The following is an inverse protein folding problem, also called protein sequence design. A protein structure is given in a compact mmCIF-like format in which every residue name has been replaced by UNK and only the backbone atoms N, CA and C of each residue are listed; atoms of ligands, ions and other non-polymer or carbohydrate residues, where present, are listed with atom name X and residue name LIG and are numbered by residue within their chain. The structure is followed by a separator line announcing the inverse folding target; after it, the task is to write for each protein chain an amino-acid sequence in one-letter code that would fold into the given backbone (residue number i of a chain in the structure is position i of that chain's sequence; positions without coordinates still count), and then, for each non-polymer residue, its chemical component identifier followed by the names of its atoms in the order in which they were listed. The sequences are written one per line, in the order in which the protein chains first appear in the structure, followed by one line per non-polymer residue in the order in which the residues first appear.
data_IF_693650943443
#
_entry.id   IF_693650943443
#
_cell.length_a   1.000
_cell.length_b   1.000
_cell.length_c   1.000
_cell.angle_alpha   90.00
_cell.angle_beta   90.00
_cell.angle_gamma   90.00
#
_symmetry.space_group_name_H-M   'P 1'
#
loop_
_entity.id
_entity.type
_entity.pdbx_description
1 polymer ?
#
# COMPACT_ATOMS: atom_id res chain seq x y z
N UNK A 1 -6.00 23.73 1.83
CA UNK A 1 -5.78 23.98 -0.02
C UNK A 1 -5.34 25.41 0.15
N UNK A 2 -5.58 26.10 1.18
CA UNK A 2 -5.09 27.73 1.07
C UNK A 2 -4.21 28.37 0.88
N UNK A 3 -3.16 27.34 0.47
CA UNK A 3 -1.47 27.04 0.54
C UNK A 3 -1.11 26.60 -0.89
N UNK A 4 -2.31 25.93 -1.46
CA UNK A 4 -1.62 25.20 -2.66
C UNK A 4 -1.67 26.24 -3.79
N UNK A 5 -2.28 27.20 -4.25
CA UNK A 5 -2.63 28.00 -4.96
C UNK A 5 -3.34 27.79 -6.28
N UNK A 6 -4.21 26.41 -5.85
CA UNK A 6 -4.73 25.72 -7.11
C UNK A 6 -6.56 25.87 -6.55
N UNK A 7 -7.11 26.14 -7.56
CA UNK A 7 -8.63 26.02 -7.45
C UNK A 7 -9.39 25.35 -7.47
N UNK A 8 -10.59 24.67 -7.15
CA UNK A 8 -11.55 23.63 -7.41
C UNK A 8 -12.22 23.50 -8.62
N UNK A 9 -11.48 22.91 -9.69
CA UNK A 9 -12.63 22.82 -10.77
C UNK A 9 -13.57 22.62 -10.49
N UNK A 10 -14.26 22.59 -12.19
CA UNK A 10 -16.26 23.05 -11.90
C UNK A 10 -16.74 21.24 -11.88
N UNK A 11 -15.47 20.76 -12.37
CA UNK A 11 -16.08 19.26 -11.93
C UNK A 11 -15.76 18.55 -10.47
N UNK A 12 -15.37 18.99 -9.34
CA UNK A 12 -14.94 18.87 -8.15
C UNK A 12 -13.65 18.79 -8.05
N UNK A 13 -12.50 18.49 -6.80
CA UNK A 13 -11.49 18.00 -7.41
C UNK A 13 -11.36 16.62 -7.07
N UNK A 14 -10.22 16.37 -8.41
CA UNK A 14 -9.59 15.14 -9.01
C UNK A 14 -9.14 14.47 -7.33
N UNK A 15 -8.78 13.34 -7.68
CA UNK A 15 -8.85 12.20 -6.38
C UNK A 15 -8.00 11.73 -6.50
N UNK A 16 -6.42 11.33 -5.63
CA UNK A 16 -5.54 9.95 -5.23
C UNK A 16 -6.06 9.30 -3.84
N UNK A 17 -6.71 7.78 -4.29
CA UNK A 17 -6.38 6.77 -3.13
C UNK A 17 -4.92 6.88 -2.80
N UNK A 18 -4.83 7.31 -1.55
CA UNK A 18 -3.54 6.34 -1.13
C UNK A 18 -3.93 5.65 0.20
N UNK A 19 -3.29 3.90 -0.26
CA UNK A 19 -3.02 3.06 0.66
C UNK A 19 -2.17 2.47 1.29
N UNK A 20 -2.12 2.93 2.62
CA UNK A 20 -0.90 2.23 3.72
C UNK A 20 -0.26 0.91 3.20
N UNK A 21 0.77 0.71 4.10
CA UNK A 21 1.24 -0.15 4.15
C UNK A 21 0.80 -1.26 5.61
N UNK A 22 1.32 -2.69 5.69
CA UNK A 22 0.89 -3.63 6.86
C UNK A 22 1.29 -3.48 7.81
N UNK A 23 2.38 -2.11 8.34
CA UNK A 23 2.46 -2.01 10.10
C UNK A 23 1.71 -0.59 10.25
N UNK A 24 1.06 0.44 9.01
CA UNK A 24 0.21 1.56 8.35
C UNK A 24 -0.54 1.51 9.13
N UNK A 25 -1.39 2.84 8.99
CA UNK A 25 -2.96 3.35 8.88
C UNK A 25 -2.98 4.33 8.22
N UNK A 26 -4.57 4.62 7.65
CA UNK A 26 -4.76 5.91 6.52
C UNK A 26 -4.07 7.37 7.30
N UNK A 27 -3.23 7.16 8.37
CA UNK A 27 -3.26 8.65 8.82
C UNK A 27 -1.78 8.74 7.69
N UNK A 28 -0.80 7.95 7.51
CA UNK A 28 0.13 7.65 6.36
C UNK A 28 -0.10 8.34 5.05
N UNK A 29 -1.25 8.44 4.65
CA UNK A 29 -1.22 9.80 3.56
C UNK A 29 -0.83 11.10 3.95
N UNK A 30 -0.71 11.38 5.11
CA UNK A 30 0.15 12.68 5.39
C UNK A 30 0.94 13.20 4.91
N UNK A 31 1.90 12.56 4.92
CA UNK A 31 2.82 12.77 4.38
C UNK A 31 2.85 12.65 2.68
N UNK A 32 2.00 12.34 1.83
CA UNK A 32 2.11 12.14 0.50
C UNK A 32 0.90 13.55 0.66
N UNK A 33 0.36 14.42 1.26
CA UNK A 33 -1.17 14.75 0.97
C UNK A 33 -0.43 16.47 0.52
N UNK A 34 0.78 16.83 0.98
CA UNK A 34 1.15 18.66 0.43
C UNK A 34 1.64 18.51 -0.86
N UNK A 35 2.31 17.35 -1.26
CA UNK A 35 2.88 16.76 -2.45
C UNK A 35 1.29 16.88 -3.78
N UNK A 36 0.28 16.29 -3.04
CA UNK A 36 -0.61 16.19 -4.57
C UNK A 36 -1.23 17.38 -4.18
N UNK A 37 -1.87 17.97 -2.96
CA UNK A 37 -2.14 19.29 -2.75
C UNK A 37 -1.50 20.32 -3.78
N UNK A 38 -0.08 20.31 -3.99
CA UNK A 38 0.51 21.17 -5.21
C UNK A 38 0.15 21.05 -6.09
N UNK A 39 -0.30 19.65 -6.76
CA UNK A 39 -0.88 19.54 -8.28
C UNK A 39 -2.39 19.58 -8.07
N UNK A 40 -2.93 19.99 -7.38
CA UNK A 40 -4.64 19.95 -7.05
C UNK A 40 -5.38 18.82 -6.92
N UNK A 41 -4.85 17.77 -6.33
CA UNK A 41 -5.57 16.76 -6.08
C UNK A 41 -5.81 16.42 -4.50
N UNK A 42 -7.51 16.07 -4.12
CA UNK A 42 -7.22 15.58 -2.85
C UNK A 42 -6.99 14.11 -2.75
N UNK A 43 -6.41 14.25 -1.30
CA UNK A 43 -6.03 12.45 -1.18
C UNK A 43 -7.04 11.67 0.07
N UNK A 44 -7.64 10.76 -0.24
CA UNK A 44 -8.37 9.72 0.25
C UNK A 44 -7.60 8.68 1.09
N UNK A 45 -7.81 8.63 2.07
CA UNK A 45 -7.05 7.39 2.69
C UNK A 45 -7.87 6.63 3.24
N UNK A 46 -8.38 5.49 3.78
CA UNK A 46 -8.68 4.36 4.38
C UNK A 46 -7.84 3.01 5.10
N UNK A 47 -8.24 2.61 5.99
CA UNK A 47 -7.52 1.72 6.69
C UNK A 47 -7.92 -0.01 5.99
N UNK A 48 -6.97 -0.69 5.83
CA UNK A 48 -6.82 -1.66 5.54
C UNK A 48 -7.57 -2.55 6.87
N UNK A 49 -8.42 -3.94 6.77
CA UNK A 49 -8.86 -4.69 7.37
C UNK A 49 -7.77 -4.83 8.90
N UNK A 50 -7.60 -4.96 9.46
CA UNK A 50 -7.38 -5.29 10.83
C UNK A 50 -6.31 -4.32 11.45
N UNK A 51 -6.23 -3.07 10.42
CA UNK A 51 -5.47 -1.48 10.66
C UNK A 51 -6.47 -0.51 11.22
N UNK A 52 -5.61 0.57 11.83
CA UNK A 52 -6.43 1.67 12.15
C UNK A 52 -5.39 2.34 13.18
N UNK A 53 -6.09 3.68 13.71
CA UNK A 53 -5.52 4.61 14.16
C UNK A 53 -5.36 3.66 15.83
N UNK A 54 -4.82 3.38 16.57
CA UNK A 54 -5.02 3.04 17.90
C UNK A 54 -4.33 3.80 19.16
N UNK A 55 -4.40 5.02 18.76
CA UNK A 55 -4.44 6.19 19.97
C UNK A 55 -6.12 6.74 20.02
N UNK A 56 -5.87 7.11 21.37
CA UNK A 56 -7.09 6.83 21.66
C UNK A 56 -7.26 8.20 22.75
N UNK A 57 -6.17 8.75 23.52
CA UNK A 57 -6.09 9.72 24.28
C UNK A 57 -5.55 10.98 23.35
N UNK A 58 -6.50 12.13 22.87
CA UNK A 58 -6.46 13.64 22.64
C UNK A 58 -5.62 14.59 23.33
N UNK A 59 -5.40 14.15 25.06
CA UNK A 59 -4.92 14.97 26.02
C UNK A 59 -3.63 14.08 26.23
N UNK A 60 -3.09 13.56 25.73
CA UNK A 60 -2.02 12.78 25.70
C UNK A 60 -0.80 13.14 24.40
N UNK A 61 0.71 14.04 25.02
CA UNK A 61 0.87 14.48 23.94
C UNK A 61 1.62 13.08 22.81
N UNK A 62 1.88 12.20 23.41
CA UNK A 62 2.33 11.21 22.94
C UNK A 62 2.03 10.10 21.98
N UNK A 63 0.26 10.80 22.05
CA UNK A 63 -0.35 10.32 20.96
C UNK A 63 -1.34 11.36 19.56
N UNK A 64 -0.10 11.37 18.92
CA UNK A 64 -0.46 12.95 17.81
C UNK A 64 -1.38 12.64 16.93
N UNK A 65 -2.00 11.12 16.80
CA UNK A 65 -3.05 11.01 16.40
C UNK A 65 -4.16 10.77 16.91
N UNK A 66 -4.43 10.59 17.93
CA UNK A 66 -5.62 10.33 18.52
C UNK A 66 -6.87 11.01 18.75
N UNK A 67 -6.80 12.31 17.95
CA UNK A 67 -7.95 13.36 17.29
C UNK A 67 -8.21 12.36 15.92
N UNK A 68 -7.87 12.09 15.35
CA UNK A 68 -8.50 10.47 13.81
C UNK A 68 -8.48 9.42 14.69
N UNK A 69 -8.20 9.10 15.38
CA UNK A 69 -9.38 7.71 16.04
C UNK A 69 -10.73 7.94 15.93
N UNK A 70 -11.01 7.03 15.16
CA UNK A 70 -12.56 7.48 14.79
C UNK A 70 -13.33 7.21 16.54
N UNK A 71 -13.02 6.84 17.51
CA UNK A 71 -14.11 7.25 18.64
C UNK A 71 -13.63 8.60 19.29
N UNK A 72 -13.11 9.58 18.53
CA UNK A 72 -12.46 10.56 18.75
C UNK A 72 -13.26 11.35 17.54
N UNK A 73 -13.98 11.43 16.92
CA UNK A 73 -14.95 11.54 15.79
C UNK A 73 -16.03 11.85 16.04
N UNK A 74 -17.15 12.59 15.04
CA UNK A 74 -18.43 12.90 15.03
C UNK A 74 -18.84 11.23 14.29
N UNK A 75 -18.32 10.98 14.52
CA UNK A 75 -18.73 9.40 13.16
C UNK A 75 -18.78 7.84 14.35
N UNK A 76 -17.57 8.48 15.29
CA UNK A 76 -17.43 7.21 16.50
C UNK A 76 -19.21 6.51 17.35
N UNK A 77 -20.16 7.26 17.39
CA UNK A 77 -21.41 6.90 17.80
C UNK A 77 -22.05 5.98 16.79
N UNK A 78 -21.33 5.88 15.27
CA UNK A 78 -22.21 4.74 14.36
C UNK A 78 -20.83 4.17 13.51
N UNK A 79 -19.70 4.63 13.81
CA UNK A 79 -18.47 3.33 13.47
C UNK A 79 -19.06 2.28 13.74
N UNK A 80 -18.94 1.03 12.78
CA UNK A 80 -19.30 -0.03 12.96
C UNK A 80 -18.35 -1.28 11.87
N UNK A 81 -16.46 -1.10 12.39
CA UNK A 81 -15.77 -1.83 12.12
C UNK A 81 -15.53 -2.94 12.53
N UNK A 82 -15.19 -4.10 11.30
CA UNK A 82 -15.27 -5.38 11.87
C UNK A 82 -14.66 -6.03 12.50
N UNK A 83 -13.45 -5.37 12.95
CA UNK A 83 -12.02 -5.86 13.29
C UNK A 83 -11.49 -4.43 14.22
N UNK A 84 -12.17 -3.44 14.23
CA UNK A 84 -11.33 -2.43 15.02
C UNK A 84 -11.02 -3.08 16.76
N UNK A 85 -9.79 -2.26 17.43
CA UNK A 85 -9.08 -2.64 18.19
C UNK A 85 -9.18 -3.83 19.47
N UNK A 86 -8.95 -4.69 18.01
CA UNK A 86 -8.23 -6.02 18.59
C UNK A 86 -7.52 -5.76 19.73
N UNK A 87 -7.47 -6.86 20.80
CA UNK A 87 -6.60 -6.99 22.49
C UNK A 87 -6.46 -8.21 22.39
N UNK A 88 -5.65 -9.31 21.58
CA UNK A 88 -5.59 -10.73 21.18
C UNK A 88 -4.22 -11.21 21.45
N UNK A 89 -3.21 -9.89 21.62
CA UNK A 89 -2.01 -10.89 22.58
C UNK A 89 -1.30 -9.57 23.37
N UNK A 90 -0.26 -9.92 24.50
CA UNK A 90 0.16 -9.10 24.86
C UNK A 90 1.21 -8.50 23.96
N UNK A 91 1.27 -6.83 23.73
CA UNK A 91 1.69 -6.05 22.83
C UNK A 91 3.56 -6.22 23.08
N UNK A 92 3.73 -6.10 24.73
CA UNK A 92 5.42 -6.19 25.06
C UNK A 92 6.17 -7.46 24.48
N UNK A 93 5.16 -8.68 24.37
CA UNK A 93 6.00 -9.96 24.10
C UNK A 93 5.09 -10.96 23.34
N UNK A 94 4.08 -10.15 22.55
CA UNK A 94 3.74 -11.22 21.58
C UNK A 94 2.92 -12.26 21.90
N UNK A 95 2.96 -12.62 22.98
CA UNK A 95 2.26 -14.27 23.57
C UNK A 95 0.38 -13.77 23.71
N UNK A 96 0.20 -14.82 23.82
CA UNK A 96 -1.34 -15.10 23.27
C UNK A 96 -1.59 -14.78 24.54
N UNK A 97 -3.30 -14.00 24.17
CA UNK A 97 -4.39 -13.25 24.92
C UNK A 97 -4.05 -11.92 25.42
N UNK A 98 -5.32 -11.17 25.88
CA UNK A 98 -5.11 -9.99 26.20
C UNK A 98 -4.48 -8.93 26.99
N UNK A 99 -3.64 -7.92 26.46
CA UNK A 99 -2.85 -7.08 27.76
C UNK A 99 -4.11 -5.90 28.22
N UNK A 100 -5.09 -5.65 27.19
CA UNK A 100 -5.74 -4.47 28.10
C UNK A 100 -5.11 -3.18 27.27
N UNK A 101 -4.32 -3.64 25.87
CA UNK A 101 -4.11 -2.61 25.31
C UNK A 101 -4.32 -2.76 23.75
N UNK A 102 -5.17 -2.09 22.77
CA UNK A 102 -5.49 -2.29 21.40
C UNK A 102 -4.10 -2.56 20.85
N UNK A 103 -4.20 -3.82 20.47
CA UNK A 103 -3.13 -4.50 19.26
C UNK A 103 -2.90 -3.59 17.79
N UNK A 104 -1.29 -3.50 17.93
CA UNK A 104 -0.59 -2.58 16.76
C UNK A 104 -1.31 -2.69 15.78
N UNK A 105 -1.64 -1.83 14.62
CA UNK A 105 -1.91 -1.74 13.26
C UNK A 105 -1.03 -2.91 12.42
N UNK A 106 -2.19 -3.77 11.55
CA UNK A 106 -1.85 -5.00 10.94
C UNK A 106 -1.12 -5.92 11.92
N UNK A 107 -1.30 -5.98 12.78
CA UNK A 107 -0.66 -7.15 13.97
C UNK A 107 -1.26 -8.52 13.14
N UNK A 108 -2.48 -8.83 13.34
CA UNK A 108 -3.05 -10.07 12.69
C UNK A 108 -3.87 -9.89 11.14
N UNK A 109 -3.04 -9.32 9.99
CA UNK A 109 -3.28 -8.80 8.63
C UNK A 109 -2.87 -10.26 8.38
N UNK A 110 -1.67 -10.80 8.38
CA UNK A 110 -0.63 -11.85 8.48
C UNK A 110 -0.81 -12.81 9.45
N UNK A 111 -2.02 -13.74 9.49
CA UNK A 111 -1.95 -14.88 10.42
C UNK A 111 -1.22 -16.30 9.70
N UNK A 112 -0.69 -16.87 10.56
CA UNK A 112 0.29 -18.44 10.18
C UNK A 112 -0.73 -19.25 10.39
N UNK A 113 -1.28 -19.28 11.60
CA UNK A 113 -2.23 -20.20 12.21
C UNK A 113 -3.54 -19.94 11.59
N UNK A 114 -4.44 -18.99 10.66
CA UNK A 114 -4.56 -18.88 9.75
C UNK A 114 -4.73 -18.38 8.28
N UNK A 115 -4.43 -19.51 7.10
CA UNK A 115 -4.10 -18.46 6.21
C UNK A 115 -5.38 -18.31 5.21
N UNK A 116 -6.24 -18.88 5.52
CA UNK A 116 -7.63 -18.36 5.26
C UNK A 116 -8.34 -16.66 5.56
N UNK A 117 -7.60 -16.42 6.85
CA UNK A 117 -7.87 -15.46 7.31
C UNK A 117 -7.24 -14.23 6.25
N UNK A 118 -5.83 -14.15 6.49
CA UNK A 118 -5.32 -13.80 5.91
C UNK A 118 -5.39 -13.43 4.60
N UNK A 119 -5.68 -14.36 3.15
CA UNK A 119 -5.89 -14.55 2.27
C UNK A 119 -7.41 -13.04 1.82
N UNK A 120 -8.20 -13.53 2.59
CA UNK A 120 -9.77 -13.06 2.78
C UNK A 120 -9.19 -11.71 3.47
N UNK A 121 -8.43 -10.79 4.05
CA UNK A 121 -8.34 -9.56 4.53
C UNK A 121 -7.45 -8.99 2.97
N UNK A 122 -7.09 -9.46 2.28
CA UNK A 122 -6.65 -9.42 0.82
C UNK A 122 -7.35 -8.55 0.21
N UNK A 123 -8.28 -9.99 0.17
CA UNK A 123 -9.49 -9.83 -0.89
C UNK A 123 -10.60 -9.09 -0.22
N UNK A 124 -11.09 -8.77 1.10
CA UNK A 124 -11.90 -7.90 1.66
C UNK A 124 -11.38 -6.12 1.34
N UNK A 125 -9.93 -6.35 1.74
CA UNK A 125 -9.61 -4.77 1.22
C UNK A 125 -9.93 -4.68 0.10
N UNK A 126 -8.92 -5.22 -1.21
CA UNK A 126 -9.42 -5.40 -2.49
C UNK A 126 -11.33 -4.49 -2.74
N UNK A 127 -11.92 -5.29 -2.14
CA UNK A 127 -13.11 -4.94 -1.68
C UNK A 127 -13.85 -3.85 -1.41
N UNK A 128 -13.45 -3.51 -0.42
CA UNK A 128 -13.44 -2.16 0.55
C UNK A 128 -12.79 -1.01 -0.41
N UNK A 129 -11.66 -0.77 -1.81
CA UNK A 129 -11.25 -0.07 -2.49
C UNK A 129 -12.02 0.07 -3.38
N UNK A 130 -12.85 -0.90 -4.03
CA UNK A 130 -13.78 -0.60 -5.50
C UNK A 130 -14.48 0.22 -4.72
N UNK A 131 -15.54 0.02 -2.93
CA UNK A 131 -16.43 0.15 -2.67
C UNK A 131 -16.20 1.59 -2.49
N UNK A 132 -15.15 2.47 -1.88
CA UNK A 132 -14.39 3.52 -1.27
C UNK A 132 -14.63 4.58 -3.19
N UNK A 133 -13.80 3.77 -4.20
CA UNK A 133 -13.77 4.26 -5.70
C UNK A 133 -15.14 4.49 -6.13
N UNK A 134 -15.95 4.08 -5.69
CA UNK A 134 -17.51 3.87 -6.85
C UNK A 134 -18.11 4.95 -5.41
N UNK A 135 -18.14 5.22 -4.23
CA UNK A 135 -18.56 5.90 -3.37
C UNK A 135 -17.97 7.69 -3.58
N UNK A 136 -16.52 7.95 -3.68
CA UNK A 136 -16.14 9.01 -3.85
C UNK A 136 -16.50 9.99 -4.34
N UNK A 137 -17.67 9.69 -5.92
CA UNK A 137 -18.48 10.68 -6.93
C UNK A 137 -19.46 11.03 -5.95
N UNK A 138 -19.97 10.66 -4.69
CA UNK A 138 -21.17 10.90 -3.72
C UNK A 138 -20.37 11.50 -2.68
N UNK A 139 -19.39 11.65 -1.99
CA UNK A 139 -18.62 12.16 -1.01
C UNK A 139 -19.11 13.92 -1.37
N UNK A 140 -19.25 14.59 -0.39
CA UNK A 140 -20.31 16.30 -0.29
C UNK A 140 -19.68 16.24 1.21
N UNK A 141 -18.55 17.21 1.49
CA UNK A 141 -17.81 18.04 2.45
C UNK A 141 -18.50 18.87 3.55
N UNK A 142 -19.00 20.08 2.12
CA UNK A 142 -19.25 21.23 2.95
C UNK A 142 -20.78 21.05 2.97
N UNK A 143 -21.70 19.66 2.59
CA UNK A 143 -23.13 19.66 2.81
C UNK A 143 -23.93 20.57 2.51
N UNK A 144 -23.69 20.99 1.06
CA UNK A 144 -24.20 22.16 0.11
C UNK A 144 -25.01 20.64 -1.09
N UNK A 145 -25.16 19.65 -0.46
CA UNK A 145 -25.61 18.78 -1.87
C UNK A 145 -25.03 18.44 -3.33
N UNK A 146 -24.28 19.08 -3.23
CA UNK A 146 -23.04 18.65 -5.06
C UNK A 146 -21.99 17.91 -4.10
N UNK A 147 -21.24 17.24 -4.92
CA UNK A 147 -20.21 16.13 -4.92
C UNK A 147 -18.71 16.97 -4.81
N UNK A 148 -17.87 16.83 -3.87
CA UNK A 148 -16.90 17.39 -3.72
C UNK A 148 -15.62 17.30 -4.65
N UNK A 149 -16.01 16.04 -5.23
CA UNK A 149 -14.81 15.48 -5.67
C UNK A 149 -14.93 14.91 -7.14
N UNK A 150 -14.07 15.04 -8.31
CA UNK A 150 -14.23 14.56 -9.59
C UNK A 150 -14.34 13.07 -9.76
N UNK A 151 -15.24 12.37 -9.67
CA UNK A 151 -15.60 11.05 -10.02
C UNK A 151 -14.95 10.71 -11.14
N UNK A 152 -14.78 11.21 -12.38
CA UNK A 152 -14.24 11.23 -13.91
C UNK A 152 -12.32 10.84 -13.68
N UNK A 153 -11.90 11.38 -12.56
CA UNK A 153 -10.32 11.83 -12.10
C UNK A 153 -10.11 10.92 -11.38
N UNK A 154 -10.07 9.41 -10.40
CA UNK A 154 -9.41 8.59 -9.43
C UNK A 154 -8.55 8.29 -9.56
N UNK A 155 -7.51 8.32 -9.33
CA UNK A 155 -5.75 7.65 -9.36
C UNK A 155 -5.73 7.04 -8.02
N UNK A 156 -4.80 6.14 -8.05
CA UNK A 156 -4.19 5.04 -6.86
C UNK A 156 -2.46 5.74 -6.33
N UNK A 157 -2.45 5.59 -5.11
CA UNK A 157 -0.77 6.01 -4.89
C UNK A 157 -0.94 4.37 -3.32
N UNK A 158 -0.19 3.21 -3.98
CA UNK A 158 0.31 2.39 -2.55
C UNK A 158 1.79 2.21 -1.84
N UNK A 159 1.72 1.63 -0.83
CA UNK A 159 3.19 1.89 -0.76
C UNK A 159 3.05 -0.16 -0.05
N UNK A 160 3.76 -0.65 -0.21
CA UNK A 160 3.87 -2.28 0.24
C UNK A 160 2.53 -2.70 0.19
N UNK A 161 2.52 -3.07 1.32
CA UNK A 161 1.38 -4.08 1.52
C UNK A 161 -0.02 -3.38 1.01
N UNK A 162 -0.30 -1.76 0.87
CA UNK A 162 -1.35 -1.17 0.08
C UNK A 162 -0.93 -1.56 -1.55
N UNK A 163 -0.11 -1.44 -2.06
CA UNK A 163 0.72 -1.89 -3.20
C UNK A 163 0.05 -3.08 -3.85
N UNK A 164 0.82 -4.37 -2.85
CA UNK A 164 0.40 -5.60 -3.14
C UNK A 164 -1.79 -5.88 -3.31
N UNK A 165 -1.78 -4.94 -2.22
CA UNK A 165 -3.83 -5.14 -2.09
C UNK A 165 -4.38 -4.29 -3.41
N UNK A 166 -3.47 -3.30 -3.68
CA UNK A 166 -4.12 -2.65 -5.26
C UNK A 166 -3.77 -3.43 -6.31
N UNK A 167 -3.30 -4.53 -6.32
CA UNK A 167 -2.85 -5.13 -8.02
C UNK A 167 -4.24 -5.72 -8.25
N UNK A 168 -4.53 -6.63 -7.47
CA UNK A 168 -6.47 -6.59 -7.53
C UNK A 168 -7.38 -5.75 -7.73
N UNK A 169 -7.29 -4.77 -7.08
CA UNK A 169 -8.03 -3.57 -7.07
C UNK A 169 -8.38 -3.06 -8.37
N UNK A 170 -7.02 -2.67 -8.83
CA UNK A 170 -7.19 -2.09 -10.75
C UNK A 170 -6.72 -3.20 -11.50
N UNK A 171 -6.99 -4.11 -11.41
CA UNK A 171 -7.47 -5.74 -12.39
C UNK A 171 -8.65 -5.15 -12.20
N UNK A 172 -9.58 -5.04 -11.48
CA UNK A 172 -11.25 -5.55 -11.92
C UNK A 172 -11.83 -3.76 -11.68
N UNK A 173 -11.42 -2.81 -10.67
CA UNK A 173 -11.88 -1.68 -10.60
C UNK A 173 -11.99 -0.53 -12.21
N UNK A 174 -12.67 -0.23 -12.62
CA UNK A 174 -12.59 0.43 -13.86
C UNK A 174 -12.72 1.71 -13.44
N UNK A 175 -13.22 2.07 -12.87
CA UNK A 175 -13.08 3.82 -12.09
C UNK A 175 -11.28 4.55 -11.95
N UNK A 176 -10.88 3.28 -11.04
CA UNK A 176 -9.13 3.93 -11.22
C UNK A 176 -8.19 3.45 -12.81
N UNK A 177 -7.85 4.87 -13.36
CA UNK A 177 -6.59 3.54 -14.44
C UNK A 177 -5.41 4.25 -14.34
N UNK A 178 -5.26 4.42 -13.20
CA UNK A 178 -3.70 5.36 -13.21
C UNK A 178 -3.37 5.21 -12.15
N UNK A 179 -2.15 4.45 -11.47
CA UNK A 179 -1.49 4.23 -9.97
C UNK A 179 0.23 4.28 -10.13
N UNK A 180 0.32 4.11 -9.14
CA UNK A 180 1.81 4.26 -8.54
C UNK A 180 1.64 3.69 -7.65
N UNK A 181 2.84 2.25 -7.63
CA UNK A 181 2.42 1.23 -7.02
C UNK A 181 4.28 0.93 -6.24
N UNK A 182 4.13 1.54 -4.85
CA UNK A 182 5.87 1.76 -4.10
C UNK A 182 6.10 0.31 -3.69
N UNK A 183 7.27 -0.18 -3.57
CA UNK A 183 7.21 -1.44 -3.32
C UNK A 183 6.71 -2.19 -3.21
N UNK A 184 5.71 -2.99 -3.90
CA UNK A 184 5.15 -4.04 -4.01
C UNK A 184 6.38 -5.10 -4.06
N UNK A 185 5.29 -6.72 -4.48
CA UNK A 185 5.90 -7.87 -4.30
C UNK A 185 5.15 -8.93 -4.32
N UNK A 186 5.07 -10.48 -5.30
CA UNK A 186 4.31 -11.18 -5.39
C UNK A 186 4.99 -12.19 -4.74
N UNK A 187 4.05 -13.66 -4.98
CA UNK A 187 4.60 -14.50 -4.23
C UNK A 187 4.64 -14.85 -2.72
N UNK A 188 3.55 -14.10 -2.17
CA UNK A 188 3.64 -13.70 -0.72
C UNK A 188 4.05 -14.89 0.06
N UNK A 189 3.79 -15.88 0.15
CA UNK A 189 4.21 -16.99 0.88
C UNK A 189 6.25 -16.81 0.81
N UNK A 190 6.62 -17.28 -0.08
CA UNK A 190 8.22 -17.40 -0.25
C UNK A 190 8.84 -15.52 0.01
N UNK A 191 7.84 -14.19 -0.57
CA UNK A 191 8.14 -13.00 -0.39
C UNK A 191 8.71 -13.00 1.26
N UNK A 192 7.70 -13.31 2.16
CA UNK A 192 7.65 -12.93 3.38
C UNK A 192 8.65 -14.51 4.40
N UNK A 193 8.90 -15.24 3.77
CA UNK A 193 9.79 -16.26 4.35
C UNK A 193 11.16 -15.78 3.54
N UNK A 194 11.64 -15.24 2.50
CA UNK A 194 12.48 -14.58 2.51
C UNK A 194 12.92 -12.97 2.58
N UNK A 195 11.71 -12.46 3.53
CA UNK A 195 12.61 -11.09 4.10
C UNK A 195 13.20 -10.95 4.98
N UNK A 196 13.92 -10.02 4.88
CA UNK A 196 14.48 -9.71 6.23
C UNK A 196 14.06 -9.33 7.48
N UNK A 197 12.93 -8.30 7.37
CA UNK A 197 11.99 -8.18 8.31
C UNK A 197 11.61 -9.64 8.71
N UNK A 198 10.59 -10.08 7.91
CA UNK A 198 9.44 -10.70 8.24
C UNK A 198 10.28 -12.40 8.44
N UNK A 199 10.96 -12.98 7.65
CA UNK A 199 11.33 -14.04 7.53
C UNK A 199 11.84 -14.77 9.16
N UNK A 200 12.79 -13.89 9.81
CA UNK A 200 12.98 -14.16 11.02
C UNK A 200 11.61 -15.25 12.21
N UNK A 201 10.79 -14.28 12.22
CA UNK A 201 9.50 -14.11 12.96
C UNK A 201 8.25 -15.33 12.07
N UNK A 202 9.01 -15.62 11.06
CA UNK A 202 8.42 -16.98 10.43
C UNK A 202 8.74 -18.05 10.46
N UNK A 203 9.96 -17.80 10.45
CA UNK A 203 10.95 -19.22 11.05
C UNK A 203 10.87 -19.56 11.92
N UNK A 204 10.66 -18.77 13.44
CA UNK A 204 10.82 -18.56 14.44
C UNK A 204 9.07 -19.27 15.34
N UNK A 205 8.08 -18.43 14.36
CA UNK A 205 6.62 -19.11 14.64
C UNK A 205 6.94 -19.86 14.40
N UNK A 206 7.35 -20.68 12.99
CA UNK A 206 6.91 -22.41 12.27
C UNK A 206 7.96 -23.40 13.13
N UNK A 207 9.30 -23.11 13.55
CA UNK A 207 9.69 -23.80 14.49
C UNK A 207 8.68 -24.18 15.85
N UNK A 208 8.33 -23.36 16.49
CA UNK A 208 7.62 -23.51 17.52
C UNK A 208 6.54 -24.40 17.62
N UNK A 209 5.79 -24.52 15.88
CA UNK A 209 4.98 -24.97 16.21
C UNK A 209 5.19 -26.67 15.14
N UNK A 210 6.78 -27.01 15.50
CA UNK A 210 7.08 -28.16 15.01
C UNK A 210 7.57 -28.20 13.38
N UNK A 211 7.91 -27.32 12.88
CA UNK A 211 8.09 -27.23 11.46
C UNK A 211 9.52 -26.76 11.66
N UNK A 212 11.02 -27.26 11.66
CA UNK A 212 11.65 -26.71 11.66
C UNK A 212 12.32 -26.06 10.35
N UNK A 213 13.11 -24.48 10.47
CA UNK A 213 13.69 -23.98 9.25
C UNK A 213 14.26 -24.99 8.08
N UNK A 214 13.91 -24.00 6.92
CA UNK A 214 14.51 -25.03 5.98
C UNK A 214 14.64 -26.20 5.70
N UNK A 215 13.57 -26.61 6.64
CA UNK A 215 13.57 -28.60 6.33
C UNK A 215 12.33 -28.72 5.47
N UNK A 216 12.31 -30.03 4.75
CA UNK A 216 11.17 -30.12 3.91
C UNK A 216 9.83 -29.75 3.80
N UNK A 217 9.74 -29.65 5.37
CA UNK A 217 8.35 -29.56 5.65
C UNK A 217 8.36 -28.15 5.86
N UNK A 218 9.48 -27.43 6.11
CA UNK A 218 9.23 -25.79 6.23
C UNK A 218 9.05 -25.15 4.77
N UNK A 219 9.32 -25.80 3.39
CA UNK A 219 8.93 -25.91 2.19
C UNK A 219 7.77 -25.95 1.89
N UNK A 220 7.76 -27.09 2.02
CA UNK A 220 5.70 -28.08 1.90
C UNK A 220 4.88 -26.94 2.76
N UNK A 221 5.28 -26.35 3.75
CA UNK A 221 4.29 -25.63 4.70
C UNK A 221 4.36 -24.23 3.75
N UNK A 222 5.40 -23.69 2.92
CA UNK A 222 5.30 -22.42 2.29
C UNK A 222 4.52 -22.82 0.83
N UNK A 223 4.94 -23.60 0.22
CA UNK A 223 4.04 -24.52 -0.72
C UNK A 223 2.49 -24.31 -0.17
N UNK A 224 2.01 -25.20 0.64
CA UNK A 224 0.84 -24.89 0.98
C UNK A 224 0.10 -23.47 1.27
N UNK A 225 1.02 -22.51 2.01
CA UNK A 225 0.45 -21.51 1.88
C UNK A 225 0.36 -20.31 0.86
N UNK A 226 0.98 -20.83 0.18
CA UNK A 226 1.17 -20.06 -1.44
C UNK A 226 -0.19 -20.85 -1.83
N UNK A 227 -0.45 -21.66 -2.07
CA UNK A 227 -1.56 -22.10 -2.46
C UNK A 227 -3.37 -21.37 -2.15
N UNK A 228 -3.19 -21.49 -0.63
CA UNK A 228 -4.19 -20.63 -0.32
C UNK A 228 -4.38 -19.63 -0.34
N UNK A 229 -3.47 -18.81 -0.16
CA UNK A 229 -3.35 -17.27 -0.62
C UNK A 229 -3.34 -17.07 -2.15
N UNK A 230 -3.12 -18.06 -3.03
CA UNK A 230 -2.50 -17.94 -4.57
C UNK A 230 -3.86 -16.77 -5.05
N UNK A 231 -5.02 -16.96 -4.58
CA UNK A 231 -6.18 -16.19 -5.58
C UNK A 231 -6.31 -14.77 -4.69
N UNK A 232 -5.51 -14.20 -4.08
CA UNK A 232 -5.21 -12.96 -3.84
C UNK A 232 -3.65 -12.40 -4.10
N UNK A 233 -3.07 -13.45 -4.29
CA UNK A 233 -1.34 -12.69 -4.48
C UNK A 233 -1.65 -12.00 -5.57
N UNK A 234 -1.09 -10.81 -5.42
CA UNK A 234 -0.88 -9.44 -6.68
C UNK A 234 -0.05 -10.55 -7.65
N UNK A 235 0.71 -11.19 -7.91
CA UNK A 235 1.32 -11.55 -8.90
C UNK A 235 0.56 -12.23 -10.04
N UNK A 236 -0.67 -13.41 -9.55
CA UNK A 236 -1.93 -13.43 -10.34
C UNK A 236 -2.99 -12.06 -11.19
N UNK A 237 -2.41 -11.39 -10.79
CA UNK A 237 -3.83 -10.46 -11.18
C UNK A 237 -3.06 -9.00 -12.16
N UNK A 238 -1.49 -9.33 -11.86
CA UNK A 238 -0.18 -8.08 -12.46
C UNK A 238 -0.43 -8.20 -13.72
N UNK A 239 -0.92 -9.04 -14.69
CA UNK A 239 -0.93 -8.92 -16.22
C UNK A 239 -2.43 -8.20 -16.31
N UNK A 240 -3.40 -8.57 -15.17
CA UNK A 240 -4.38 -7.75 -15.86
C UNK A 240 -4.35 -6.39 -15.46
N UNK A 241 -3.80 -5.68 -14.45
CA UNK A 241 -3.76 -4.92 -13.98
C UNK A 241 -2.84 -3.39 -14.55
N UNK A 242 -2.53 -4.32 -15.09
CA UNK A 242 -1.66 -3.86 -16.16
C UNK A 242 -1.84 -3.26 -17.51
N UNK A 243 -3.00 -3.87 -18.29
CA UNK A 243 -4.01 -4.17 -19.31
C UNK A 243 -4.77 -3.37 -19.18
N UNK A 244 -5.05 -2.68 -18.42
CA UNK A 244 -6.16 -1.10 -18.58
C UNK A 244 -5.63 -0.43 -17.66
N UNK A 245 -4.81 0.16 -17.58
CA UNK A 245 -4.27 0.85 -16.49
C UNK A 245 -2.62 1.41 -16.65
N UNK A 246 -2.32 2.75 -16.67
CA UNK A 246 -1.08 3.40 -16.57
C UNK A 246 -0.57 3.19 -15.15
N UNK A 247 0.57 2.33 -14.99
CA UNK A 247 1.29 1.50 -13.48
C UNK A 247 2.55 2.20 -13.27
N UNK A 248 2.87 3.09 -12.85
CA UNK A 248 4.16 3.43 -12.31
C UNK A 248 4.49 2.08 -10.72
N UNK A 249 6.06 1.61 -11.01
CA UNK A 249 6.18 0.77 -10.34
C UNK A 249 7.61 1.27 -9.71
N UNK A 250 7.35 1.58 -8.45
CA UNK A 250 9.14 1.98 -7.87
C UNK A 250 9.69 0.84 -7.05
N UNK A 251 10.78 0.12 -6.96
CA UNK A 251 11.75 -0.73 -6.36
C UNK A 251 13.05 -0.31 -5.83
N UNK A 252 13.27 -0.51 -4.61
CA UNK A 252 14.02 -0.25 -3.65
C UNK A 252 15.17 -1.03 -3.87
N UNK A 253 16.29 -0.91 -3.88
CA UNK A 253 17.62 -1.50 -4.14
C UNK A 253 17.79 -1.95 -2.51
N UNK A 254 17.97 -3.22 -2.73
CA UNK A 254 18.59 -3.83 -0.92
C UNK A 254 17.41 -3.34 -0.08
N UNK A 255 15.97 -3.46 -0.36
CA UNK A 255 14.56 -3.34 0.30
C UNK A 255 14.42 -4.89 1.13
N UNK A 256 14.60 -4.34 2.42
CA UNK A 256 14.89 -5.53 3.74
C UNK A 256 13.55 -5.97 4.18
N UNK A 257 12.13 -5.32 3.60
CA UNK A 257 10.89 -6.06 4.16
C UNK A 257 10.35 -6.66 2.98
N UNK A 258 10.34 -6.26 1.44
CA UNK A 258 9.83 -6.88 0.21
C UNK A 258 11.42 -6.74 -0.43
N UNK A 259 11.48 -8.29 -0.46
CA UNK A 259 13.06 -8.23 -1.11
C UNK A 259 12.79 -8.28 -2.99
N UNK A 260 13.53 -7.35 -3.49
CA UNK A 260 13.25 -7.49 -5.30
C UNK A 260 13.65 -9.05 -5.36
N UNK A 261 13.86 -10.10 -5.57
CA UNK A 261 13.79 -11.39 -5.69
C UNK A 261 14.17 -12.35 -4.87
N UNK A 262 13.87 -13.50 -4.62
CA UNK A 262 13.74 -14.44 -3.62
C UNK A 262 14.68 -15.58 -4.41
N UNK A 263 15.56 -16.27 -3.69
CA UNK A 263 16.43 -17.71 -4.29
C UNK A 263 16.02 -18.83 -4.33
N UNK A 264 15.67 -19.52 -5.51
CA UNK A 264 15.02 -20.51 -5.57
C UNK A 264 13.51 -20.58 -5.23
N UNK A 265 12.86 -18.76 -5.27
CA UNK A 265 11.49 -18.79 -5.55
C UNK A 265 11.15 -17.83 -6.76
N UNK A 266 11.30 -18.00 -8.10
CA UNK A 266 11.12 -17.22 -9.25
C UNK A 266 9.81 -16.19 -9.00
N UNK A 267 8.73 -16.77 -8.68
CA UNK A 267 7.55 -15.59 -8.28
C UNK A 267 7.47 -14.79 -7.59
N UNK A 268 8.73 -14.68 -6.38
CA UNK A 268 8.92 -14.15 -5.03
C UNK A 268 9.12 -12.92 -5.58
N UNK A 269 8.88 -11.85 -5.03
CA UNK A 269 9.56 -10.29 -4.81
C UNK A 269 8.99 -9.03 -6.14
N UNK A 270 9.69 -8.33 -5.92
CA UNK A 270 9.34 -7.05 -6.85
C UNK A 270 9.77 -7.35 -8.21
N UNK A 271 10.70 -8.15 -8.58
CA UNK A 271 11.42 -8.30 -10.19
C UNK A 271 10.35 -8.95 -10.66
N UNK A 272 9.53 -10.53 -10.01
CA UNK A 272 8.93 -11.36 -10.86
C UNK A 272 7.57 -10.28 -10.94
N UNK A 273 7.36 -9.43 -10.43
CA UNK A 273 5.75 -8.70 -10.51
C UNK A 273 6.28 -7.88 -11.78
N UNK A 274 7.21 -7.01 -11.88
CA UNK A 274 7.89 -6.20 -12.75
C UNK A 274 8.07 -7.08 -14.14
N UNK A 275 8.07 -8.38 -14.12
CA UNK A 275 8.63 -9.55 -15.27
C UNK A 275 6.96 -9.74 -15.96
N UNK A 276 6.19 -9.91 -14.98
CA UNK A 276 4.48 -10.36 -15.54
C UNK A 276 3.95 -9.02 -15.99
N UNK A 277 4.41 -8.00 -15.11
CA UNK A 277 3.40 -6.47 -16.00
C UNK A 277 4.31 -6.06 -16.59
N UNK A 278 5.33 -6.89 -17.98
CA UNK A 278 6.25 -6.52 -18.57
C UNK A 278 6.92 -5.15 -18.41
N UNK A 279 6.98 -4.23 -17.22
CA UNK A 279 7.29 -3.02 -17.10
C UNK A 279 8.61 -2.87 -17.89
N UNK A 280 8.32 -1.52 -18.47
CA UNK A 280 9.74 -0.87 -18.60
C UNK A 280 10.26 0.27 -17.96
N UNK A 281 11.95 -0.15 -18.27
CA UNK A 281 12.52 1.00 -17.04
C UNK A 281 12.40 2.37 -17.41
N UNK A 282 12.61 3.34 -16.22
CA UNK A 282 12.43 4.07 -16.22
C UNK A 282 13.54 5.19 -16.13
N UNK A 283 14.36 5.27 -16.79
CA UNK A 283 16.01 5.90 -16.45
C UNK A 283 15.91 7.61 -16.54
N UNK A 284 14.83 7.66 -17.28
CA UNK A 284 14.58 9.61 -17.68
C UNK A 284 13.48 10.40 -17.29
N UNK A 285 13.07 11.39 -18.01
CA UNK A 285 12.01 11.68 -18.03
C UNK A 285 10.81 11.22 -19.21
N UNK A 286 10.06 10.18 -19.12
CA UNK A 286 9.25 9.19 -19.99
C UNK A 286 8.00 10.20 -20.49
N UNK A 287 7.61 10.02 -21.33
CA UNK A 287 6.08 10.13 -21.65
C UNK A 287 5.56 9.48 -22.92
N UNK A 288 4.65 9.02 -22.38
CA UNK A 288 3.55 8.08 -23.54
C UNK A 288 2.41 8.24 -23.52
N UNK A 289 1.78 8.75 -24.53
CA UNK A 289 0.09 9.38 -24.68
C UNK A 289 -1.05 7.79 -24.34
N UNK A 290 -0.27 6.95 -24.73
CA UNK A 290 -1.29 5.59 -24.37
C UNK A 290 -1.12 5.16 -23.19
N UNK A 291 -0.31 6.07 -22.04
CA UNK A 291 -0.30 5.69 -20.38
C UNK A 291 1.49 5.00 -20.17
N UNK A 292 1.68 5.27 -19.57
CA UNK A 292 2.92 4.80 -19.16
C UNK A 292 2.54 3.39 -18.13
N UNK A 293 3.75 2.41 -18.31
CA UNK A 293 3.68 1.13 -18.13
C UNK A 293 5.15 0.96 -17.71
N UNK A 294 5.61 1.37 -16.48
CA UNK A 294 7.04 1.73 -16.28
C UNK A 294 7.41 1.04 -14.83
N UNK A 295 9.10 1.50 -14.50
CA UNK A 295 9.48 1.06 -13.11
C UNK A 295 10.61 1.80 -13.20
N UNK A 296 10.77 2.33 -11.58
CA UNK A 296 11.46 3.37 -11.70
C UNK A 296 12.60 2.24 -10.17
N UNK A 297 13.51 1.67 -10.84
CA UNK A 297 14.97 1.38 -9.93
C UNK A 297 15.18 1.82 -9.19
N UNK A 298 15.37 2.64 -7.51
CA UNK A 298 15.95 3.87 -7.09
C UNK A 298 17.06 2.22 -6.53
N UNK A 299 18.04 3.01 -6.44
CA UNK A 299 19.59 2.68 -5.86
C UNK A 299 20.09 3.07 -4.12
N UNK A 300 19.16 3.80 -3.96
CA UNK A 300 19.13 4.57 -2.71
C UNK A 300 18.05 4.44 -2.00
N UNK A 301 17.91 4.62 -0.52
CA UNK A 301 16.45 4.82 -0.04
C UNK A 301 16.37 3.27 0.55
N UNK A 302 14.93 3.22 1.47
CA UNK A 302 14.60 1.86 2.10
C UNK A 302 13.03 1.56 1.89
N UNK A 303 12.80 0.43 2.34
CA UNK A 303 11.36 -0.17 1.93
C UNK A 303 10.17 1.85 1.82
N UNK A 304 10.10 2.52 3.27
CA UNK A 304 8.85 3.40 3.63
C UNK A 304 9.54 4.52 2.61
N UNK A 305 9.83 4.65 2.26
CA UNK A 305 10.64 6.03 1.16
C UNK A 305 9.94 6.85 0.09
N UNK A 306 9.38 6.31 -0.34
CA UNK A 306 7.73 7.05 -0.76
C UNK A 306 7.46 8.19 0.72
N UNK A 307 7.24 8.03 2.00
CA UNK A 307 6.89 8.70 3.20
C UNK A 307 7.81 9.43 4.14
N UNK A 308 8.53 8.51 4.11
CA UNK A 308 10.00 8.54 4.99
C UNK A 308 11.03 9.23 4.46
N UNK A 309 11.34 10.52 4.82
CA UNK A 309 12.30 11.83 4.42
C UNK A 309 13.27 11.61 4.67
N UNK A 310 14.13 10.05 5.69
CA UNK A 310 14.92 9.70 6.16
C UNK A 310 16.18 10.01 5.13
N UNK A 311 15.87 9.85 3.92
CA UNK A 311 16.71 10.17 2.79
C UNK A 311 15.67 11.00 1.77
N UNK A 312 15.67 12.36 1.72
CA UNK A 312 15.30 13.51 1.48
C UNK A 312 15.17 13.16 0.07
N UNK A 313 16.31 13.01 -1.01
CA UNK A 313 16.77 13.15 -2.61
C UNK A 313 15.79 11.72 -2.84
N UNK A 314 15.66 10.68 -2.26
CA UNK A 314 14.92 9.67 -2.44
C UNK A 314 13.46 10.15 -2.70
N UNK A 315 12.87 10.50 -1.26
CA UNK A 315 11.81 10.84 -1.28
C UNK A 315 11.35 11.55 -1.99
N UNK A 316 12.06 12.79 -2.48
CA UNK A 316 11.37 13.82 -3.45
C UNK A 316 11.64 13.44 -4.58
N UNK A 317 12.26 12.60 -5.23
CA UNK A 317 11.76 12.06 -6.19
C UNK A 317 10.98 10.86 -6.56
N UNK A 318 10.73 9.91 -5.44
CA UNK A 318 9.51 9.25 -5.55
C UNK A 318 8.29 9.84 -5.68
N UNK A 319 8.29 11.13 -4.78
CA UNK A 319 6.76 11.87 -4.50
C UNK A 319 6.73 12.49 -5.91
N UNK A 320 7.84 13.05 -6.85
CA UNK A 320 8.04 13.86 -7.66
C UNK A 320 7.70 12.83 -9.06
N UNK A 321 7.54 11.72 -9.00
CA UNK A 321 7.40 10.75 -10.12
C UNK A 321 6.26 10.43 -9.74
N UNK A 322 6.02 10.19 -8.48
CA UNK A 322 3.90 10.16 -8.12
C UNK A 322 3.40 10.72 -8.73
N UNK A 323 3.51 12.44 -8.52
CA UNK A 323 2.82 13.53 -8.74
C UNK A 323 2.41 13.81 -10.28
N UNK A 324 4.03 13.72 -11.39
CA UNK A 324 4.14 13.64 -12.26
C UNK A 324 2.86 13.09 -13.09
N UNK A 325 3.43 11.67 -12.72
CA UNK A 325 2.43 10.60 -13.23
C UNK A 325 0.91 10.96 -12.99
N UNK A 326 0.33 11.28 -11.79
CA UNK A 326 -0.64 11.89 -11.50
C UNK A 326 -1.34 12.85 -12.00
N UNK A 327 -0.78 14.16 -12.00
CA UNK A 327 -1.10 15.26 -13.00
C UNK A 327 -1.33 14.92 -14.64
N UNK A 328 -0.50 14.17 -15.03
CA UNK A 328 -0.81 13.78 -16.49
C UNK A 328 -1.89 12.74 -16.84
N UNK A 329 -2.41 12.02 -15.53
CA UNK A 329 -3.06 11.28 -16.11
C UNK A 329 -2.72 9.83 -16.40
N UNK A 330 -1.44 9.49 -16.16
CA UNK A 330 -0.32 7.90 -16.09
C UNK A 330 0.41 8.52 -17.22
N UNK A 331 0.32 9.35 -18.45
CA UNK A 331 1.17 10.23 -19.62
C UNK A 331 2.70 10.42 -19.46
N UNK A 332 2.87 10.82 -18.09
CA UNK A 332 4.50 11.47 -18.26
C UNK A 332 4.78 10.93 -16.90
N UNK A 333 6.18 10.75 -16.66
CA UNK A 333 6.94 10.34 -15.46
C UNK A 333 8.03 11.30 -15.66
N UNK A 334 8.24 12.02 -14.66
CA UNK A 334 9.30 12.84 -14.93
C UNK A 334 10.58 12.39 -13.39
N UNK A 335 11.71 12.20 -14.44
CA UNK A 335 12.90 12.06 -13.09
C UNK A 335 13.69 13.29 -12.93
N UNK A 336 14.07 14.11 -11.89
CA UNK A 336 14.11 14.61 -10.96
C UNK A 336 15.92 14.63 -10.97
N UNK A 337 15.90 13.40 -10.18
CA UNK A 337 16.72 13.55 -9.77
C UNK A 337 17.37 11.89 -10.03
N UNK A 338 18.20 12.17 -11.82
CA UNK A 338 18.91 10.50 -11.96
C UNK A 338 19.53 10.09 -10.78
N UNK A 339 20.53 10.38 -9.95
CA UNK A 339 21.84 9.85 -9.20
C UNK A 339 21.37 9.22 -8.17
N UNK A 340 19.90 8.83 -8.15
CA UNK A 340 19.03 7.67 -6.90
C UNK A 340 18.51 6.51 -7.67
N UNK A 341 18.28 6.83 -8.91
CA UNK A 341 17.94 5.87 -9.33
C UNK A 341 18.96 4.73 -10.48
N UNK A 342 18.95 3.57 -11.12
CA UNK A 342 19.55 2.70 -12.11
C UNK A 342 19.37 3.49 -13.49
N UNK A 343 20.27 3.93 -13.97
CA UNK A 343 19.90 4.34 -15.22
C UNK A 343 20.94 3.26 -16.27
N UNK A 344 21.46 2.36 -16.27
CA UNK A 344 22.26 1.44 -17.12
C UNK A 344 21.73 0.10 -16.67
#
# INVERSE_FOLDING_TARGET
NGFSGQVRPAAGWPVVIFQHGITGNRSQALALADTMASIGFAVVSMDLPLHGITQTNPLDPDQPLALLYVGNTPFGAFANERTFDLDLQANATGAPGPDGQIDPSGTWFINLGSLLTSRDNIRQAQVDLSTLALNIPQMDLDGDSISDFDGSNINFVGLSLGSIVATGFLAVEPTVNNAVLSVPGGGIANLLAGSETFGPVIRAGLAAAGVPPDSPAFFQFLGAAQQVIDAADPINWSTLAVQNNSILLHQVAGDTVVPNAVPGAPLSGTEPMIRVMQLTPVTATTQNPAGIRGVTRFTQGTHGSLLDPSNPAVTAEMQGQAASMIASGGTTVVVGNDTVIKTD
#
